data_IF_177764231715
#
_entry.id   IF_177764231715
#
_cell.length_a   1.000
_cell.length_b   1.000
_cell.length_c   1.000
_cell.angle_alpha   90.00
_cell.angle_beta   90.00
_cell.angle_gamma   90.00
#
_symmetry.space_group_name_H-M   'P 1'
#
loop_
_entity.id
_entity.type
_entity.pdbx_description
1 polymer ?
#
# COMPACT_ATOMS: atom_id res chain seq x y z
N UNK A 1 -5.60 2.90 -7.70
CA UNK A 1 -4.92 2.17 -8.31
C UNK A 1 -3.14 2.68 -8.25
N UNK A 2 -2.64 2.07 -8.42
CA UNK A 2 -1.04 1.91 -7.98
C UNK A 2 -0.22 2.69 -8.92
N UNK A 3 -0.93 3.06 -10.30
CA UNK A 3 0.69 3.52 -10.96
C UNK A 3 1.31 4.37 -11.42
N UNK A 4 2.60 4.20 -11.69
CA UNK A 4 4.00 4.74 -12.17
C UNK A 4 4.68 3.80 -10.37
N UNK A 5 4.19 2.41 -9.91
CA UNK A 5 4.93 1.85 -8.59
C UNK A 5 5.01 0.76 -9.38
N UNK A 6 4.61 0.17 -9.77
CA UNK A 6 4.60 -1.14 -10.56
C UNK A 6 5.38 -1.54 -11.41
N UNK A 7 6.58 -2.39 -11.09
CA UNK A 7 7.66 -2.48 -12.28
C UNK A 7 7.55 -3.90 -12.32
N UNK A 8 7.62 -4.59 -13.71
CA UNK A 8 8.12 -6.00 -14.61
C UNK A 8 9.11 -6.56 -13.87
N UNK A 9 9.53 -7.73 -13.21
CA UNK A 9 10.90 -8.53 -12.49
C UNK A 9 11.45 -8.86 -13.57
N UNK A 10 10.77 -9.01 -14.93
CA UNK A 10 11.43 -9.51 -15.71
C UNK A 10 12.27 -8.87 -16.45
N UNK A 11 11.73 -7.98 -16.99
CA UNK A 11 12.07 -6.66 -18.54
C UNK A 11 12.34 -5.19 -17.30
N UNK A 12 12.14 -5.08 -16.60
CA UNK A 12 12.24 -4.20 -15.02
C UNK A 12 11.92 -2.89 -15.65
N UNK A 13 10.70 -2.55 -16.57
CA UNK A 13 10.52 -1.70 -17.02
C UNK A 13 8.99 -1.52 -16.11
N UNK A 14 8.37 0.11 -15.99
CA UNK A 14 7.04 0.18 -15.38
C UNK A 14 5.85 -0.40 -16.28
N UNK A 15 5.32 -1.24 -15.64
CA UNK A 15 3.54 -1.69 -15.79
C UNK A 15 2.64 -0.73 -15.71
N UNK A 16 1.68 -0.63 -17.24
CA UNK A 16 0.61 0.32 -17.35
C UNK A 16 -0.55 -0.38 -17.55
N UNK A 17 -1.60 0.16 -17.00
CA UNK A 17 -3.13 -0.23 -16.63
C UNK A 17 -3.59 0.45 -18.23
N UNK A 18 -3.81 -0.25 -18.94
CA UNK A 18 -4.31 0.37 -19.88
C UNK A 18 -6.37 0.21 -19.95
N UNK A 19 -6.69 1.36 -20.13
CA UNK A 19 -8.34 1.81 -20.12
C UNK A 19 -9.34 0.20 -20.28
N UNK A 20 -8.87 -0.46 -20.43
CA UNK A 20 -9.56 -1.76 -21.13
C UNK A 20 -9.74 -3.29 -20.44
N UNK A 21 -8.30 -3.23 -19.97
CA UNK A 21 -7.96 -4.54 -19.86
C UNK A 21 -7.89 -4.54 -17.69
N UNK A 22 -8.21 -3.64 -17.49
CA UNK A 22 -8.10 -3.69 -15.69
C UNK A 22 -6.73 -4.36 -15.15
N UNK A 23 -5.70 -4.71 -15.39
CA UNK A 23 -4.52 -4.98 -15.11
C UNK A 23 -3.01 -4.62 -15.60
N UNK A 24 -2.42 -4.71 -14.60
CA UNK A 24 -1.13 -3.75 -15.16
C UNK A 24 -0.57 -4.90 -16.13
N UNK A 25 -0.38 -4.06 -17.11
CA UNK A 25 0.79 -5.08 -18.17
C UNK A 25 2.08 -4.53 -18.35
N UNK A 26 3.21 -5.18 -18.36
CA UNK A 26 4.09 -5.08 -19.02
C UNK A 26 4.36 -4.72 -20.71
N UNK A 27 5.43 -3.66 -20.86
CA UNK A 27 5.07 -3.00 -22.36
C UNK A 27 5.77 -4.36 -23.08
N UNK A 28 6.26 -5.71 -22.89
CA UNK A 28 6.91 -6.69 -23.80
C UNK A 28 5.75 -7.64 -22.96
N UNK A 29 4.48 -7.95 -22.87
CA UNK A 29 4.01 -8.61 -22.56
C UNK A 29 4.24 -9.96 -21.54
N UNK A 30 5.49 -9.77 -20.91
CA UNK A 30 6.43 -10.59 -19.93
C UNK A 30 5.58 -11.50 -18.54
N UNK A 31 5.03 -10.31 -18.35
CA UNK A 31 3.60 -10.34 -17.00
C UNK A 31 2.26 -9.43 -17.03
N UNK A 32 1.52 -10.44 -16.62
CA UNK A 32 0.30 -9.45 -16.59
C UNK A 32 -0.76 -10.14 -15.25
N UNK A 33 -1.20 -8.78 -14.36
CA UNK A 33 -1.47 -8.79 -12.86
C UNK A 33 -3.01 -8.02 -12.63
N UNK A 34 -3.61 -8.60 -12.60
CA UNK A 34 -4.98 -7.69 -11.83
C UNK A 34 -4.65 -6.59 -10.99
N UNK A 35 -5.42 -5.45 -11.48
CA UNK A 35 -4.98 -4.32 -10.42
C UNK A 35 -5.66 -4.54 -9.22
N UNK A 36 -7.03 -4.81 -9.48
CA UNK A 36 -7.49 -5.09 -7.51
C UNK A 36 -6.33 -6.22 -7.00
N UNK A 37 -5.95 -7.36 -7.81
CA UNK A 37 -5.10 -8.23 -7.07
C UNK A 37 -3.81 -7.45 -6.58
N UNK A 38 -3.20 -6.56 -7.35
CA UNK A 38 -2.21 -5.99 -6.79
C UNK A 38 -2.18 -4.78 -5.67
N UNK A 39 -3.39 -4.50 -5.91
CA UNK A 39 -4.17 -3.31 -4.75
C UNK A 39 -4.11 -3.97 -3.68
N UNK A 40 -4.51 -5.18 -3.60
CA UNK A 40 -4.85 -5.80 -2.45
C UNK A 40 -4.04 -6.31 -1.50
N UNK A 41 -3.19 -7.11 -2.39
CA UNK A 41 -1.27 -7.67 -1.84
C UNK A 41 -0.50 -6.61 -1.43
N UNK A 42 -0.65 -5.22 -2.31
CA UNK A 42 -0.07 -4.34 -1.77
C UNK A 42 -0.16 -3.62 -0.34
N UNK A 43 -2.11 -3.50 -0.29
CA UNK A 43 -2.47 -3.53 1.59
C UNK A 43 -2.12 -4.41 2.07
N UNK A 44 -1.93 -5.93 2.01
CA UNK A 44 -1.96 -6.95 2.95
C UNK A 44 -0.31 -6.66 3.89
N UNK A 45 0.67 -6.56 2.80
CA UNK A 45 1.69 -6.25 2.65
C UNK A 45 2.29 -4.94 3.72
N UNK A 46 1.62 -3.79 3.29
CA UNK A 46 1.48 -2.23 3.75
C UNK A 46 0.81 -2.55 5.28
N UNK A 47 -0.40 -3.19 5.77
CA UNK A 47 -0.85 -3.01 6.84
C UNK A 47 0.27 -3.91 7.61
N UNK A 48 0.61 -5.06 6.98
CA UNK A 48 1.43 -5.40 8.05
C UNK A 48 2.27 -5.29 8.67
N UNK A 49 3.25 -4.77 7.65
CA UNK A 49 4.50 -3.86 8.04
C UNK A 49 4.33 -2.27 8.98
N UNK A 50 3.50 -1.88 8.62
CA UNK A 50 3.15 -0.23 9.27
C UNK A 50 2.17 -0.59 10.96
N UNK A 51 1.48 -1.56 10.60
CA UNK A 51 0.21 -1.23 11.84
C UNK A 51 0.40 -2.58 12.75
N UNK A 52 2.26 -2.63 13.02
CA UNK A 52 2.21 -3.46 14.44
C UNK A 52 2.16 -3.17 15.93
N UNK A 53 2.03 -4.22 16.61
CA UNK A 53 1.06 -4.00 18.20
C UNK A 53 1.69 -2.76 18.67
N UNK A 54 2.90 -2.42 18.20
CA UNK A 54 3.78 -1.07 19.14
C UNK A 54 3.56 -0.03 18.50
N UNK A 55 3.19 -0.24 17.20
CA UNK A 55 2.85 1.42 16.20
C UNK A 55 1.08 1.53 16.58
N UNK A 56 0.37 1.16 16.58
CA UNK A 56 -1.02 0.59 16.89
C UNK A 56 -1.08 1.38 18.59
N UNK A 57 0.03 1.20 19.62
CA UNK A 57 -0.20 1.59 20.58
C UNK A 57 0.16 2.98 21.05
N UNK A 58 1.11 3.35 19.61
CA UNK A 58 1.57 4.96 19.65
C UNK A 58 0.50 5.44 19.29
N UNK A 59 -0.45 5.19 17.73
CA UNK A 59 -1.83 5.81 17.18
C UNK A 59 -2.81 5.74 18.68
N UNK A 60 -2.96 5.02 19.41
CA UNK A 60 -3.87 4.76 20.18
C UNK A 60 -2.89 6.36 21.63
N UNK A 61 -2.46 6.30 21.60
CA UNK A 61 -2.10 7.69 22.68
C UNK A 61 -2.11 8.63 21.66
N UNK A 62 -1.73 8.98 20.23
CA UNK A 62 -1.93 10.10 19.75
C UNK A 62 -3.32 10.40 19.55
N UNK A 63 -4.47 9.27 19.65
CA UNK A 63 -5.93 9.73 19.67
C UNK A 63 -6.27 10.22 20.83
N UNK A 64 -5.43 9.56 21.64
CA UNK A 64 -5.90 9.88 23.43
C UNK A 64 -5.43 11.59 23.60
N UNK A 65 -4.37 12.18 22.67
CA UNK A 65 -4.07 13.20 22.85
C UNK A 65 -4.81 14.34 22.07
N UNK A 66 -5.04 14.01 20.95
CA UNK A 66 -5.72 14.63 19.86
C UNK A 66 -7.64 15.14 20.47
N UNK A 67 -7.53 13.77 20.87
CA UNK A 67 -9.60 13.72 21.28
C UNK A 67 -9.25 15.15 22.86
N UNK A 68 -8.18 14.80 23.90
CA UNK A 68 -8.18 15.93 24.85
C UNK A 68 -7.60 17.58 24.49
N UNK A 69 -7.21 17.56 22.94
CA UNK A 69 -7.23 18.74 22.56
C UNK A 69 -8.84 19.40 21.94
N UNK A 70 -9.72 18.73 21.85
CA UNK A 70 -11.04 19.23 21.55
C UNK A 70 -11.30 18.70 19.93
N UNK A 71 -9.80 18.12 19.27
CA UNK A 71 -10.22 17.50 17.77
C UNK A 71 -10.63 16.27 17.90
N UNK A 72 -12.15 16.32 16.74
CA UNK A 72 -12.87 15.15 16.14
C UNK A 72 -11.74 14.49 15.32
N UNK A 73 -11.80 13.50 15.36
CA UNK A 73 -10.98 12.63 14.43
C UNK A 73 -11.83 11.93 13.94
N UNK A 74 -12.05 12.23 12.16
CA UNK A 74 -13.10 11.92 11.22
C UNK A 74 -13.40 10.03 10.88
N UNK A 75 -11.98 9.41 10.92
CA UNK A 75 -12.16 8.61 10.79
C UNK A 75 -11.76 7.39 12.48
N UNK A 76 -12.32 6.43 12.46
CA UNK A 76 -11.22 5.30 13.46
C UNK A 76 -10.03 5.05 13.67
N UNK A 77 -9.16 5.74 13.92
CA UNK A 77 -7.84 5.07 13.59
C UNK A 77 -8.01 3.44 14.11
N UNK A 78 -6.86 2.84 12.74
CA UNK A 78 -7.08 1.13 13.16
C UNK A 78 -6.13 0.79 14.12
N UNK A 79 -7.04 -0.52 15.21
CA UNK A 79 -6.77 -0.59 16.61
C UNK A 79 -5.64 -2.03 16.29
N UNK A 80 -5.51 -2.64 15.09
CA UNK A 80 -4.90 -3.68 14.75
C UNK A 80 -4.88 -3.93 13.12
N UNK A 81 -3.38 -4.54 12.57
CA UNK A 81 -3.53 -4.87 11.06
C UNK A 81 -4.60 -5.33 10.60
N UNK A 82 -5.20 -5.97 11.30
CA UNK A 82 -6.57 -6.61 10.33
C UNK A 82 -7.20 -5.61 10.58
N UNK A 83 -7.82 -4.85 11.40
CA UNK A 83 -8.44 -3.26 11.14
C UNK A 83 -8.23 -2.92 10.02
N UNK A 84 -7.11 -2.47 10.16
CA UNK A 84 -6.10 -1.55 8.76
C UNK A 84 -6.28 -2.24 7.78
N UNK A 85 -6.25 -3.13 7.48
CA UNK A 85 -6.63 -4.20 6.24
C UNK A 85 -7.86 -4.07 6.01
N UNK A 86 -8.96 -4.20 6.84
CA UNK A 86 -10.66 -3.94 6.71
C UNK A 86 -10.82 -2.56 5.91
N UNK A 87 -9.88 -1.59 6.60
CA UNK A 87 -10.16 -0.36 6.16
C UNK A 87 -9.93 -0.15 5.31
N UNK A 88 -8.68 -0.46 4.67
CA UNK A 88 -7.69 -0.28 3.02
C UNK A 88 -8.94 -0.73 2.19
N UNK A 89 -9.18 -2.30 2.50
CA UNK A 89 -9.92 -3.00 1.26
C UNK A 89 -11.60 -1.79 1.20
N UNK A 90 -11.78 -1.79 2.24
CA UNK A 90 -13.53 -1.16 2.50
C UNK A 90 -14.12 0.28 2.53
N UNK A 91 -13.08 0.69 2.88
CA UNK A 91 -13.38 2.35 3.49
C UNK A 91 -12.35 3.44 3.29
N UNK A 92 -11.57 3.05 2.40
CA UNK A 92 -10.51 3.84 1.63
C UNK A 92 -10.83 3.89 0.20
N UNK A 93 -10.97 5.20 -0.15
CA UNK A 93 -10.86 5.29 -1.52
C UNK A 93 -9.06 4.91 -2.49
N UNK A 94 -9.65 4.94 -3.61
CA UNK A 94 -8.69 4.84 -4.82
C UNK A 94 -7.20 5.46 -4.45
N UNK A 95 -7.52 6.45 -4.07
CA UNK A 95 -7.04 7.87 -4.06
C UNK A 95 -5.94 7.82 -2.64
N UNK A 96 -6.61 7.64 -1.46
CA UNK A 96 -6.10 7.80 -0.24
C UNK A 96 -5.25 6.27 -0.62
N UNK A 97 -5.38 5.33 -0.99
CA UNK A 97 -4.71 3.83 -1.26
C UNK A 97 -3.73 4.56 -1.97
N UNK A 98 -3.58 5.02 -2.71
CA UNK A 98 -2.54 5.32 -4.01
C UNK A 98 -1.72 6.52 -2.78
N UNK A 99 -1.96 7.72 -2.41
CA UNK A 99 -1.45 8.37 -1.58
C UNK A 99 -0.81 7.58 -0.04
N UNK A 100 -1.11 7.27 0.64
CA UNK A 100 -0.83 5.46 1.34
C UNK A 100 0.69 5.13 0.98
N UNK A 101 0.61 4.44 -0.55
CA UNK A 101 1.67 3.91 -0.60
C UNK A 101 2.86 4.73 -1.30
N UNK A 102 2.47 5.35 -2.14
CA UNK A 102 3.36 6.46 -2.90
C UNK A 102 4.16 6.75 -1.65
N UNK A 103 3.73 7.31 -0.24
CA UNK A 103 4.46 7.93 1.16
C UNK A 103 5.67 6.92 1.45
N UNK A 104 4.93 5.71 1.51
CA UNK A 104 5.94 4.31 1.86
C UNK A 104 6.58 3.33 1.15
N UNK A 105 6.86 3.90 -0.61
CA UNK A 105 6.92 2.25 -1.39
C UNK A 105 7.67 3.32 -2.47
N UNK A 106 8.57 3.06 -2.94
CA UNK A 106 9.25 3.64 -3.89
C UNK A 106 9.23 2.57 -5.13
N UNK A 107 9.33 1.60 -5.02
CA UNK A 107 8.74 0.05 -6.36
C UNK A 107 7.84 -0.72 -5.99
N UNK A 108 7.08 -1.66 -6.81
CA UNK A 108 6.86 -2.96 -6.10
C UNK A 108 6.63 -3.61 -7.63
N UNK A 109 7.56 -4.42 -7.35
CA UNK A 109 8.33 -5.38 -8.76
C UNK A 109 7.55 -6.38 -8.76
N UNK A 110 7.17 -7.18 -9.63
CA UNK A 110 6.34 -8.36 -10.31
C UNK A 110 6.79 -9.02 -11.05
N UNK A 111 7.43 -10.04 -10.38
CA UNK A 111 7.47 -11.54 -11.06
C UNK A 111 7.52 -12.90 -11.35
N UNK A 112 7.41 -13.34 -12.25
CA UNK A 112 6.64 -14.64 -13.12
C UNK A 112 7.00 -15.74 -11.92
N UNK A 113 6.31 -16.71 -11.63
CA UNK A 113 5.76 -17.34 -10.47
C UNK A 113 4.57 -18.17 -10.26
N UNK A 114 4.03 -19.41 -9.50
CA UNK A 114 3.03 -19.84 -9.32
C UNK A 114 1.87 -18.52 -8.70
N UNK A 115 2.11 -17.96 -8.51
CA UNK A 115 0.92 -16.80 -7.97
C UNK A 115 1.34 -15.41 -8.39
N UNK A 116 2.63 -15.45 -9.45
CA UNK A 116 3.16 -14.05 -9.28
C UNK A 116 4.01 -13.35 -8.26
N UNK A 117 5.38 -13.30 -8.26
CA UNK A 117 6.26 -13.04 -6.99
C UNK A 117 5.82 -11.71 -6.82
N UNK A 118 5.83 -11.04 -5.78
CA UNK A 118 5.44 -9.64 -5.44
C UNK A 118 6.29 -8.94 -4.26
N UNK A 119 7.60 -8.50 -4.65
CA UNK A 119 8.54 -7.69 -3.95
C UNK A 119 8.18 -6.02 -4.01
N UNK A 120 8.34 -5.55 -2.95
CA UNK A 120 8.11 -4.26 -2.45
C UNK A 120 9.11 -3.64 -1.87
N UNK A 121 9.90 -2.71 -2.44
CA UNK A 121 11.01 -1.51 -2.37
C UNK A 121 10.51 -0.65 -1.35
N UNK A 122 10.59 -0.74 0.05
CA UNK A 122 10.31 0.01 0.72
C UNK A 122 10.97 1.31 1.03
N UNK A 123 10.14 2.65 0.82
CA UNK A 123 11.06 4.18 1.29
C UNK A 123 11.63 4.21 2.74
N UNK A 124 13.18 3.87 2.78
CA UNK A 124 13.46 3.56 4.26
C UNK A 124 13.35 4.85 4.65
N UNK A 125 12.36 4.48 6.31
CA UNK A 125 11.65 5.80 6.87
C UNK A 125 13.15 6.01 7.82
N UNK A 126 14.74 6.12 7.15
CA UNK A 126 15.42 6.64 8.15
C UNK A 126 15.20 8.08 8.62
N UNK A 127 14.68 8.72 9.79
CA UNK A 127 14.58 9.70 10.26
C UNK A 127 15.85 10.60 9.62
N UNK A 128 15.35 11.65 9.21
CA UNK A 128 16.05 12.76 8.89
C UNK A 128 15.67 13.60 9.99
N UNK A 129 16.62 13.35 11.82
CA UNK A 129 16.00 14.44 12.14
C UNK A 129 16.69 15.65 12.04
N UNK A 130 16.22 17.33 12.08
CA UNK A 130 15.87 18.33 11.59
C UNK A 130 17.58 18.82 12.39
#
# INVERSE_FOLDING_TARGET
MLVGLVLCGHCRQTMTVPSETAAYQSPGDCVSLAAAQATDRVGTVLTERLFTEESVRKLAFAQEMILAAGIDVAHPLPVNARHALHQWRHRLSDTVRRGFATEQIVSVTVAPGPALELTVLWRDSTHTPA
#
